data_IF_273012164835
#
_entry.id   IF_273012164835
#
_cell.length_a   1.000
_cell.length_b   1.000
_cell.length_c   1.000
_cell.angle_alpha   90.00
_cell.angle_beta   90.00
_cell.angle_gamma   90.00
#
_symmetry.space_group_name_H-M   'P 1'
#
loop_
_entity.id
_entity.type
_entity.pdbx_description
1 polymer ?
#
# COMPACT_ATOMS: atom_id res chain seq x y z
N UNK A 1 -8.75 -16.68 8.45
CA UNK A 1 -8.97 -17.18 9.78
C UNK A 1 -9.37 -18.19 9.56
N UNK A 2 -9.75 -19.06 10.80
CA UNK A 2 -9.59 -20.99 10.95
C UNK A 2 -10.67 -21.00 10.07
N UNK A 3 -10.70 -21.85 8.64
CA UNK A 3 -11.39 -22.67 7.72
C UNK A 3 -12.17 -21.80 6.77
N UNK A 4 -12.02 -20.16 6.62
CA UNK A 4 -13.43 -19.41 5.66
C UNK A 4 -12.50 -17.86 5.30
N UNK A 5 -12.02 -17.60 6.25
CA UNK A 5 -11.73 -16.25 6.19
C UNK A 5 -10.39 -16.11 4.99
N UNK A 6 -10.55 -15.52 3.95
CA UNK A 6 -9.51 -15.06 3.50
C UNK A 6 -9.15 -14.01 3.35
N UNK A 7 -7.91 -12.83 4.28
CA UNK A 7 -7.63 -11.96 4.09
C UNK A 7 -6.73 -11.60 3.43
N UNK A 8 -6.85 -10.97 2.36
CA UNK A 8 -5.26 -10.87 1.63
C UNK A 8 -5.22 -9.16 1.49
N UNK A 9 -6.04 -8.62 2.44
CA UNK A 9 -5.67 -6.98 1.90
C UNK A 9 -4.19 -6.55 2.29
N UNK A 10 -3.66 -7.22 3.11
CA UNK A 10 -1.70 -7.21 3.45
C UNK A 10 -1.22 -6.65 2.60
N UNK A 11 -1.37 -7.12 1.67
CA UNK A 11 -0.75 -7.23 -0.10
C UNK A 11 -1.22 -5.54 -0.48
N UNK A 12 -2.31 -5.05 -0.28
CA UNK A 12 -2.09 -3.39 -0.21
C UNK A 12 -1.61 -2.94 0.35
N UNK A 13 -1.63 -3.17 1.48
CA UNK A 13 -0.79 -1.69 3.00
C UNK A 13 0.30 -1.98 2.58
N UNK A 14 0.84 -2.99 1.99
CA UNK A 14 2.63 -3.02 2.18
C UNK A 14 2.74 -2.67 0.40
N UNK A 15 1.94 -3.03 -0.53
CA UNK A 15 2.12 -1.70 -1.34
C UNK A 15 2.08 -0.17 -1.55
N UNK A 16 1.17 0.26 -0.51
CA UNK A 16 1.06 1.46 -0.58
C UNK A 16 2.12 1.99 0.61
N UNK A 17 2.67 1.24 1.66
CA UNK A 17 4.27 1.88 2.05
C UNK A 17 5.19 1.35 1.33
N UNK A 18 5.46 0.59 0.62
CA UNK A 18 6.46 0.77 -0.43
C UNK A 18 6.46 1.49 -1.65
N UNK A 19 5.87 1.46 -2.30
CA UNK A 19 5.33 2.62 -3.08
C UNK A 19 5.69 4.49 -2.34
N UNK A 20 5.30 4.25 -1.59
CA UNK A 20 5.32 5.33 -0.40
C UNK A 20 6.83 5.91 -0.44
N UNK A 21 7.53 4.55 0.22
CA UNK A 21 8.82 4.93 0.40
C UNK A 21 9.83 5.10 -0.24
N UNK A 22 9.37 4.09 -1.82
CA UNK A 22 10.70 4.73 -2.48
C UNK A 22 9.94 6.11 -3.76
N UNK A 23 8.84 6.67 -3.34
CA UNK A 23 8.46 7.88 -3.59
C UNK A 23 9.16 9.29 -3.07
N UNK A 24 8.76 9.22 -1.91
CA UNK A 24 9.76 9.78 -0.60
C UNK A 24 10.92 9.94 -0.87
N UNK A 25 11.92 8.90 -0.69
CA UNK A 25 13.17 8.82 -0.83
C UNK A 25 13.91 9.16 -2.06
N UNK A 26 13.53 9.03 -3.35
CA UNK A 26 14.03 8.43 -4.30
C UNK A 26 13.56 9.43 -6.06
N UNK A 27 13.63 9.47 -6.94
CA UNK A 27 13.38 10.68 -7.95
C UNK A 27 12.21 9.83 -8.52
N UNK A 28 11.53 10.80 -9.23
CA UNK A 28 11.63 11.91 -9.19
C UNK A 28 10.51 12.40 -8.02
N UNK A 29 10.47 11.86 -6.96
CA UNK A 29 10.08 12.49 -5.67
C UNK A 29 11.15 13.30 -4.90
N UNK A 30 10.94 13.77 -3.63
CA UNK A 30 11.67 14.79 -2.95
C UNK A 30 12.81 14.46 -2.20
N UNK A 31 13.20 13.41 -3.06
CA UNK A 31 14.64 12.87 -1.98
C UNK A 31 14.67 12.91 -0.39
N UNK A 32 13.69 12.86 0.26
CA UNK A 32 13.72 13.07 2.17
C UNK A 32 14.58 11.74 2.11
N UNK A 33 15.77 11.94 3.54
CA UNK A 33 15.89 10.82 4.04
C UNK A 33 15.59 9.93 4.43
N UNK A 34 16.55 8.52 4.45
CA UNK A 34 15.50 7.49 4.11
C UNK A 34 14.41 7.37 5.69
N UNK A 35 15.49 7.75 6.86
CA UNK A 35 14.61 7.08 8.30
C UNK A 35 13.35 8.15 7.76
N UNK A 36 13.16 9.11 7.50
CA UNK A 36 11.91 10.62 7.47
C UNK A 36 10.74 9.43 6.17
N UNK A 37 11.42 9.32 5.55
CA UNK A 37 10.60 8.55 4.29
C UNK A 37 10.02 6.94 4.73
N UNK A 38 10.62 6.57 5.69
CA UNK A 38 10.49 5.38 6.25
C UNK A 38 9.08 5.85 6.96
N UNK A 39 9.21 6.31 8.19
CA UNK A 39 8.24 7.19 8.89
C UNK A 39 6.99 7.47 8.69
N UNK A 40 6.92 8.15 7.33
CA UNK A 40 6.17 8.69 6.36
C UNK A 40 5.57 8.12 5.51
N UNK A 41 6.41 6.27 4.93
CA UNK A 41 5.70 5.43 4.47
C UNK A 41 4.80 4.97 5.29
N UNK A 42 4.99 4.62 6.74
CA UNK A 42 4.21 4.00 7.70
C UNK A 42 2.88 4.45 8.31
N UNK A 43 3.06 5.81 8.10
CA UNK A 43 1.87 6.68 8.12
C UNK A 43 0.92 6.81 7.26
N UNK A 44 1.65 6.37 6.01
CA UNK A 44 0.54 6.02 4.63
C UNK A 44 -0.02 5.02 4.85
N UNK A 45 0.43 4.20 4.99
CA UNK A 45 -0.22 2.73 4.98
C UNK A 45 -0.95 2.75 5.62
N UNK A 46 -0.89 3.43 7.22
CA UNK A 46 -1.70 3.41 8.17
C UNK A 46 -2.73 4.51 7.87
N UNK A 47 -2.99 5.25 7.09
CA UNK A 47 -3.84 6.24 6.59
C UNK A 47 -4.33 5.38 5.98
N UNK A 48 -3.90 4.56 4.81
CA UNK A 48 -4.83 3.87 3.75
C UNK A 48 -5.71 2.80 4.85
N UNK A 49 -5.00 1.67 5.63
CA UNK A 49 -5.48 1.14 6.53
C UNK A 49 -7.11 1.57 7.47
N UNK A 50 -6.42 3.30 8.06
CA UNK A 50 -7.28 3.79 8.12
C UNK A 50 -9.04 4.09 7.40
N UNK A 51 -8.61 4.48 6.33
CA UNK A 51 -9.71 4.85 5.38
C UNK A 51 -10.67 3.47 4.79
N UNK A 52 -10.10 2.24 4.86
CA UNK A 52 -10.87 1.04 4.80
C UNK A 52 -11.32 0.44 5.89
N UNK A 53 -11.00 0.64 7.18
CA UNK A 53 -11.25 -0.04 8.54
C UNK A 53 -13.23 0.21 8.62
N UNK A 54 -13.60 1.51 8.25
CA UNK A 54 -14.93 1.75 8.48
C UNK A 54 -15.81 0.72 7.68
N UNK A 55 -15.36 -0.40 6.62
CA UNK A 55 -15.68 -0.83 5.33
C UNK A 55 -15.73 -2.10 5.80
N UNK A 56 -14.15 -2.79 6.47
CA UNK A 56 -14.04 -3.78 7.12
C UNK A 56 -14.73 -4.13 8.60
N UNK A 57 -14.95 -3.08 9.20
CA UNK A 57 -15.92 -3.81 10.19
C UNK A 57 -17.24 -3.43 9.97
N UNK A 58 -17.47 -3.26 8.45
CA UNK A 58 -19.02 -3.57 8.07
C UNK A 58 -19.74 -4.65 8.09
N UNK A 59 -18.64 -5.47 7.17
CA UNK A 59 -18.84 -6.88 6.86
C UNK A 59 -17.81 -7.57 7.24
N UNK A 60 -18.24 -9.49 7.49
CA UNK A 60 -17.91 -10.74 8.34
C UNK A 60 -17.67 -11.69 7.21
N UNK A 61 -16.93 -12.66 7.82
CA UNK A 61 -16.80 -14.15 7.36
C UNK A 61 -16.27 -13.77 5.65
N UNK A 62 -17.11 -14.50 4.47
CA UNK A 62 -16.32 -14.32 3.31
C UNK A 62 -16.96 -13.59 2.66
N UNK A 63 -17.38 -12.28 2.92
CA UNK A 63 -17.89 -11.28 2.40
C UNK A 63 -16.52 -10.42 2.51
N UNK A 64 -15.82 -10.17 3.89
CA UNK A 64 -15.02 -10.20 3.97
C UNK A 64 -13.34 -10.27 3.42
N UNK A 65 -13.38 -11.58 3.16
CA UNK A 65 -12.63 -12.33 2.06
C UNK A 65 -12.63 -11.57 0.82
N UNK A 66 -13.91 -11.22 0.06
CA UNK A 66 -14.38 -10.67 -0.93
C UNK A 66 -14.27 -8.74 -1.51
N UNK A 67 -14.39 -8.53 0.17
CA UNK A 67 -13.60 -7.15 0.36
C UNK A 67 -12.30 -7.00 0.31
N UNK A 68 -11.71 -7.31 0.89
CA UNK A 68 -10.20 -7.51 0.79
C UNK A 68 -9.74 -7.78 -0.86
N UNK A 69 -10.08 -8.94 -1.27
CA UNK A 69 -9.65 -9.52 -2.69
C UNK A 69 -10.35 -7.85 -3.57
N UNK A 70 -11.61 -7.13 -3.82
CA UNK A 70 -11.48 -5.97 -4.11
C UNK A 70 -10.38 -5.02 -4.09
N UNK A 71 -9.94 -4.77 -2.64
CA UNK A 71 -9.26 -4.00 -2.20
C UNK A 71 -7.57 -4.02 -3.07
N UNK A 72 -7.43 -5.47 -3.16
CA UNK A 72 -6.04 -5.89 -4.05
C UNK A 72 -6.19 -5.14 -5.09
N UNK A 73 -7.28 -5.54 -5.92
CA UNK A 73 -7.19 -5.25 -7.40
C UNK A 73 -7.99 -3.76 -7.68
N UNK A 74 -8.20 -3.10 -6.75
CA UNK A 74 -8.79 -1.46 -6.77
C UNK A 74 -7.32 -0.76 -6.53
N UNK A 75 -6.41 -1.38 -5.81
CA UNK A 75 -4.69 -0.83 -5.31
C UNK A 75 -4.67 -1.00 -6.74
N UNK A 76 -3.94 -2.30 -7.27
CA UNK A 76 -3.32 -2.99 -8.02
C UNK A 76 -3.88 -2.04 -9.25
N UNK A 77 -4.85 -1.77 -9.71
CA UNK A 77 -5.41 -0.89 -10.85
C UNK A 77 -4.93 0.28 -10.83
N UNK A 78 -5.40 0.92 -9.28
CA UNK A 78 -4.19 2.52 -8.51
C UNK A 78 -2.80 2.24 -9.07
N UNK A 79 -2.37 1.41 -8.57
CA UNK A 79 -0.94 1.31 -8.76
C UNK A 79 -0.21 1.31 -10.19
N UNK A 80 -0.99 0.84 -11.08
CA UNK A 80 -0.82 0.92 -12.64
C UNK A 80 -1.21 1.82 -13.22
N UNK A 81 -1.79 2.88 -12.75
CA UNK A 81 -2.40 4.03 -13.15
C UNK A 81 -1.69 4.93 -12.56
N UNK A 82 -1.66 5.08 -11.48
CA UNK A 82 -0.38 6.27 -11.20
C UNK A 82 1.38 6.03 -11.41
N UNK A 83 1.50 6.63 -12.75
CA UNK A 83 2.74 6.06 -13.29
C UNK A 83 3.63 7.26 -12.41
N UNK A 84 3.25 8.28 -12.51
CA UNK A 84 3.81 10.00 -12.32
C UNK A 84 4.29 9.07 -10.59
N UNK A 85 3.93 8.28 -9.65
CA UNK A 85 3.90 7.80 -8.49
C UNK A 85 4.94 6.55 -8.38
N UNK A 86 4.47 5.30 -9.34
CA UNK A 86 4.57 3.91 -8.81
C UNK A 86 6.40 3.81 -10.08
N UNK A 87 5.72 4.29 -11.13
CA UNK A 87 6.43 4.01 -12.03
C UNK A 87 5.86 3.08 -13.24
N UNK A 88 4.37 2.64 -13.15
CA UNK A 88 3.43 1.92 -13.69
C UNK A 88 3.78 0.36 -13.62
N UNK A 89 4.29 -0.18 -14.79
CA UNK A 89 4.26 -1.56 -15.48
C UNK A 89 6.10 -1.76 -15.33
N UNK A 90 6.67 -0.54 -14.83
CA UNK A 90 8.24 -0.32 -15.03
C UNK A 90 8.42 -0.89 -13.39
N UNK A 91 7.31 -0.07 -12.57
CA UNK A 91 8.27 -0.07 -11.52
C UNK A 91 9.01 0.91 -11.17
N UNK A 92 10.12 1.27 -9.83
CA UNK A 92 10.64 2.49 -9.49
C UNK A 92 11.86 1.65 -9.04
N UNK A 93 13.21 1.82 -9.05
CA UNK A 93 14.18 1.71 -7.90
C UNK A 93 14.30 2.12 -6.65
N UNK A 94 14.52 1.54 -5.85
CA UNK A 94 14.19 1.21 -4.47
C UNK A 94 16.04 2.25 -4.00
N UNK A 95 15.56 3.46 -3.53
CA UNK A 95 16.93 3.97 -2.49
C UNK A 95 17.29 3.13 -1.50
N UNK A 96 18.40 2.92 -1.37
CA UNK A 96 18.92 2.08 0.02
C UNK A 96 18.89 2.68 1.35
N UNK A 97 18.24 1.94 2.32
CA UNK A 97 18.29 2.83 3.50
C UNK A 97 19.24 2.39 4.58
N UNK A 98 19.77 3.53 4.32
CA UNK A 98 20.77 4.27 5.18
C UNK A 98 20.22 5.15 5.98
N UNK A 99 20.43 4.34 7.40
CA UNK A 99 20.31 5.75 8.53
C UNK A 99 21.72 6.25 9.41
#
# INVERSE_FOLDING_TARGET
GTAGQLSLGHAFFLAVGAYGYVWLAGEPGPGLPPAVALVLAVLLAGAAGGLFSPVAGRVKGVYLGVATLALVFLGHHVLLTADSVTGGFNGRSVPPLEL
#
